data_IF_930837777319
#
_entry.id   IF_930837777319
#
_cell.length_a   1.000
_cell.length_b   1.000
_cell.length_c   1.000
_cell.angle_alpha   90.00
_cell.angle_beta   90.00
_cell.angle_gamma   90.00
#
_symmetry.space_group_name_H-M   'P 1'
#
loop_
_entity.id
_entity.type
_entity.pdbx_description
1 polymer ?
#
# COMPACT_ATOMS: atom_id res chain seq x y z
N UNK A 1 8.55 37.89 25.99
CA UNK A 1 9.47 37.24 24.94
C UNK A 1 8.22 35.81 24.59
N UNK A 2 7.61 36.41 23.36
CA UNK A 2 6.71 35.64 23.35
C UNK A 2 6.72 34.51 22.52
N UNK A 3 6.12 33.27 23.23
CA UNK A 3 6.13 31.77 22.80
C UNK A 3 5.14 32.53 21.56
N UNK A 4 4.93 32.02 20.48
CA UNK A 4 3.86 32.19 19.38
C UNK A 4 3.74 30.79 19.62
N UNK A 5 2.53 30.32 20.13
CA UNK A 5 2.04 28.84 19.94
C UNK A 5 1.90 28.74 18.47
N UNK A 6 2.37 27.96 18.08
CA UNK A 6 2.34 26.93 16.56
C UNK A 6 0.81 26.78 16.58
N UNK A 7 0.15 27.09 15.52
CA UNK A 7 -1.18 27.00 15.19
C UNK A 7 -1.03 25.44 14.88
N UNK A 8 -2.18 25.04 15.38
CA UNK A 8 -2.46 23.49 14.99
C UNK A 8 -2.64 23.31 13.87
N UNK A 9 -1.46 22.80 12.65
CA UNK A 9 -1.43 22.36 11.02
C UNK A 9 -2.81 21.83 11.38
N UNK A 10 -4.10 22.15 10.65
CA UNK A 10 -4.90 21.16 10.38
C UNK A 10 -4.71 20.31 9.28
N UNK A 11 -3.70 20.59 8.09
CA UNK A 11 -3.67 19.27 6.98
C UNK A 11 -2.11 19.16 7.32
N UNK A 12 -2.26 18.80 5.49
CA UNK A 12 -0.79 17.86 5.52
C UNK A 12 0.15 19.03 4.66
N UNK A 13 1.77 19.15 5.61
CA UNK A 13 2.77 19.65 5.80
C UNK A 13 3.97 18.70 4.76
N UNK A 14 4.08 18.90 3.68
CA UNK A 14 5.18 18.29 2.87
C UNK A 14 6.33 19.25 2.78
N UNK A 15 7.19 18.21 3.54
CA UNK A 15 8.66 19.52 3.36
C UNK A 15 9.49 18.84 2.32
N UNK A 16 10.31 19.45 1.53
CA UNK A 16 11.59 19.33 0.35
C UNK A 16 12.89 18.67 1.88
N UNK A 17 13.43 17.50 1.11
CA UNK A 17 14.34 17.02 1.79
C UNK A 17 15.36 16.90 0.38
N UNK A 18 16.59 16.59 0.77
CA UNK A 18 18.07 15.58 0.08
C UNK A 18 17.91 14.53 0.09
N UNK A 19 17.54 14.06 -1.25
CA UNK A 19 17.00 12.53 -1.61
C UNK A 19 18.35 11.88 -1.75
N UNK A 20 18.43 10.51 -1.21
CA UNK A 20 19.31 9.77 -1.77
C UNK A 20 19.26 9.17 -2.99
N UNK A 21 20.10 8.99 -4.23
CA UNK A 21 19.37 8.31 -5.03
C UNK A 21 20.82 7.42 -5.78
N UNK A 22 20.75 6.47 -6.52
CA UNK A 22 21.79 5.98 -7.54
C UNK A 22 22.48 6.78 -8.35
N UNK A 23 23.90 7.05 -8.46
CA UNK A 23 24.41 7.35 -8.93
C UNK A 23 24.76 6.66 -10.43
N UNK A 24 24.09 7.16 -11.44
CA UNK A 24 23.96 6.28 -12.89
C UNK A 24 25.59 5.74 -13.45
N UNK A 25 25.90 6.15 -12.74
CA UNK A 25 27.84 6.23 -13.68
C UNK A 25 27.95 4.93 -12.42
N UNK A 26 27.75 4.85 -11.65
CA UNK A 26 27.81 3.67 -10.58
C UNK A 26 27.23 2.03 -10.62
N UNK A 27 26.18 2.37 -11.32
CA UNK A 27 24.94 1.20 -11.30
C UNK A 27 25.20 0.70 -12.88
N UNK A 28 24.71 -0.36 -13.11
CA UNK A 28 24.72 -0.90 -14.49
C UNK A 28 23.27 -0.44 -15.15
N UNK A 29 22.13 -0.41 -14.27
CA UNK A 29 20.87 -0.27 -14.73
C UNK A 29 19.91 0.25 -13.50
N UNK A 30 19.55 1.51 -13.36
CA UNK A 30 18.33 1.86 -12.11
C UNK A 30 17.38 0.60 -12.41
N UNK A 31 17.07 0.22 -13.59
CA UNK A 31 15.96 -0.81 -14.01
C UNK A 31 16.43 -2.17 -12.58
N UNK A 32 17.64 -2.52 -12.76
CA UNK A 32 18.11 -3.68 -12.25
C UNK A 32 18.72 -3.01 -10.69
N UNK A 33 18.46 -2.41 -10.14
CA UNK A 33 18.89 -1.28 -8.40
C UNK A 33 17.43 -1.35 -8.06
N UNK A 34 16.22 -0.99 -8.62
CA UNK A 34 14.94 -1.17 -8.33
C UNK A 34 14.05 -2.36 -7.89
N UNK A 35 13.44 -2.54 -6.71
CA UNK A 35 11.79 -3.43 -7.04
C UNK A 35 11.10 -2.86 -6.48
N UNK A 36 10.02 -3.88 -6.57
CA UNK A 36 8.44 -2.89 -5.44
C UNK A 36 8.82 -3.61 -4.28
N UNK A 37 7.94 -2.70 -3.44
CA UNK A 37 7.86 -2.56 -1.92
C UNK A 37 7.91 -4.14 -1.81
N UNK A 38 8.38 -3.84 -0.39
CA UNK A 38 9.08 -5.07 0.54
C UNK A 38 8.03 -6.12 0.56
N UNK A 39 6.59 -5.91 0.62
CA UNK A 39 5.60 -6.08 0.86
C UNK A 39 4.63 -6.78 -0.30
N UNK A 40 5.44 -6.87 -1.29
CA UNK A 40 4.84 -7.04 -2.98
C UNK A 40 6.33 -8.50 -3.01
N UNK A 41 7.40 -8.40 -2.97
CA UNK A 41 8.22 -9.36 -2.92
C UNK A 41 7.77 -10.47 -1.75
N UNK A 42 6.89 -11.33 -2.07
CA UNK A 42 6.65 -12.36 -1.05
C UNK A 42 6.99 -13.33 -1.08
N UNK A 43 8.20 -13.92 -2.53
CA UNK A 43 8.01 -15.13 -2.55
C UNK A 43 9.85 -15.14 -2.33
N UNK A 44 10.44 -16.61 -1.98
CA UNK A 44 11.67 -16.40 -2.05
C UNK A 44 12.58 -16.71 -3.12
N UNK A 45 11.95 -17.21 -4.44
CA UNK A 45 12.52 -17.13 -5.65
C UNK A 45 11.92 -15.52 -5.84
N UNK A 46 11.06 -14.63 -6.45
CA UNK A 46 11.31 -12.99 -6.09
C UNK A 46 12.26 -11.98 -5.80
N UNK A 47 12.44 -12.87 -4.30
CA UNK A 47 13.89 -12.55 -3.59
C UNK A 47 15.40 -12.63 -3.94
N UNK A 48 15.40 -13.83 -4.39
CA UNK A 48 16.80 -13.94 -5.03
C UNK A 48 16.94 -13.84 -6.52
N UNK A 49 15.75 -13.31 -7.25
CA UNK A 49 15.72 -12.73 -8.61
C UNK A 49 15.91 -11.47 -8.62
N UNK A 50 15.68 -10.43 -7.21
CA UNK A 50 16.29 -9.26 -7.57
C UNK A 50 17.86 -8.90 -7.23
N UNK A 51 18.08 -9.43 -6.04
CA UNK A 51 19.25 -10.01 -5.26
C UNK A 51 20.53 -10.44 -6.67
N UNK A 52 19.89 -11.33 -7.44
CA UNK A 52 20.73 -11.20 -8.47
C UNK A 52 20.71 -10.97 -9.82
N UNK A 53 19.37 -10.21 -9.88
CA UNK A 53 19.59 -8.84 -11.41
C UNK A 53 20.47 -7.75 -10.77
N UNK A 54 21.19 -7.05 -9.64
CA UNK A 54 22.94 -6.33 -9.35
C UNK A 54 22.85 -6.45 -7.93
N UNK A 55 24.02 -6.56 -7.61
CA UNK A 55 24.95 -6.64 -6.35
C UNK A 55 23.72 -4.78 -5.71
N UNK A 56 23.48 -3.95 -6.53
CA UNK A 56 23.37 -3.04 -5.83
C UNK A 56 21.88 -3.43 -5.54
N UNK A 57 21.12 -3.74 -5.83
CA UNK A 57 19.65 -3.76 -5.64
C UNK A 57 19.06 -3.75 -4.23
N UNK A 58 17.85 -2.31 -4.42
CA UNK A 58 17.89 -2.08 -3.31
C UNK A 58 17.07 -3.01 -2.10
N UNK A 59 16.85 -4.45 -2.53
CA UNK A 59 15.80 -5.06 -1.85
C UNK A 59 16.80 -5.65 -0.92
N UNK A 60 18.19 -5.39 -0.98
CA UNK A 60 19.61 -5.89 0.06
C UNK A 60 19.19 -5.01 1.25
N UNK A 61 18.52 -3.51 1.42
CA UNK A 61 18.00 -2.98 2.22
C UNK A 61 16.69 -3.13 3.39
N UNK A 62 15.68 -3.55 2.13
CA UNK A 62 14.18 -3.33 2.52
C UNK A 62 14.10 -4.79 3.38
N UNK A 63 14.61 -5.48 2.86
CA UNK A 63 14.34 -7.35 3.15
C UNK A 63 15.91 -7.54 3.00
N UNK A 64 16.45 -7.48 4.08
CA UNK A 64 17.78 -7.94 4.54
C UNK A 64 17.58 -9.19 4.87
N UNK A 65 18.69 -10.11 4.39
CA UNK A 65 18.59 -11.75 4.65
C UNK A 65 19.52 -12.02 5.55
N UNK A 66 19.48 -12.31 7.17
CA UNK A 66 20.65 -12.96 8.23
C UNK A 66 19.60 -13.79 8.90
N UNK A 67 20.23 -14.64 9.91
CA UNK A 67 19.49 -15.58 10.88
C UNK A 67 18.94 -14.87 11.69
N UNK A 68 19.16 -13.35 12.53
CA UNK A 68 18.57 -13.16 13.32
C UNK A 68 17.93 -11.79 12.75
N UNK A 69 16.84 -11.25 13.24
CA UNK A 69 16.28 -9.34 13.35
C UNK A 69 17.47 -8.60 12.96
N UNK A 70 18.38 -8.46 14.37
CA UNK A 70 18.95 -7.47 14.21
C UNK A 70 20.13 -7.98 13.38
N UNK A 71 20.55 -8.89 13.60
CA UNK A 71 21.84 -9.51 11.95
C UNK A 71 21.07 -8.68 11.46
N UNK A 72 20.06 -8.73 10.44
CA UNK A 72 18.98 -8.01 8.90
C UNK A 72 19.27 -6.83 9.02
N UNK A 73 18.93 -6.34 10.50
CA UNK A 73 18.99 -4.58 10.34
C UNK A 73 20.44 -4.33 9.71
N UNK A 74 21.32 -4.31 10.93
CA UNK A 74 23.10 -4.28 11.07
C UNK A 74 23.23 -4.33 9.65
N UNK A 75 23.11 -5.57 8.71
CA UNK A 75 23.41 -5.72 7.45
C UNK A 75 22.99 -4.80 6.22
N UNK A 76 21.45 -4.47 7.07
CA UNK A 76 21.11 -3.19 5.90
C UNK A 76 21.82 -1.58 6.55
N UNK A 77 21.90 -1.48 7.43
CA UNK A 77 22.94 -0.20 7.63
C UNK A 77 24.24 0.03 7.11
N UNK A 78 24.73 -1.06 7.38
CA UNK A 78 26.36 -1.47 7.15
C UNK A 78 26.57 -1.65 5.62
N UNK A 79 25.69 -1.98 4.83
CA UNK A 79 25.23 -2.27 2.99
C UNK A 79 25.02 -0.92 3.17
N UNK A 80 24.10 -0.11 3.41
CA UNK A 80 23.79 1.69 3.24
C UNK A 80 24.92 2.45 3.85
N UNK A 81 25.83 1.94 4.49
CA UNK A 81 27.20 3.18 4.69
C UNK A 81 27.73 2.79 3.94
N UNK A 82 28.02 1.35 3.54
CA UNK A 82 29.01 0.92 2.12
C UNK A 82 28.56 1.44 1.00
N UNK A 83 27.05 2.04 0.54
CA UNK A 83 26.77 2.23 -0.48
C UNK A 83 27.14 3.94 -0.82
N UNK A 84 26.89 4.34 0.32
CA UNK A 84 27.55 5.79 0.58
C UNK A 84 28.83 6.24 0.71
N UNK A 85 29.37 5.28 1.02
CA UNK A 85 31.23 5.24 1.28
C UNK A 85 31.72 5.05 -0.32
N UNK A 86 31.07 4.19 -0.92
CA UNK A 86 31.57 4.03 -2.20
C UNK A 86 30.93 5.10 -3.65
N UNK A 87 29.97 5.45 -3.03
CA UNK A 87 29.44 6.80 -4.16
C UNK A 87 28.45 6.10 -4.74
N UNK A 88 27.80 4.99 -4.45
CA UNK A 88 27.24 3.99 -5.52
C UNK A 88 25.73 4.97 -5.08
N UNK A 89 25.33 5.26 -3.80
CA UNK A 89 24.41 5.98 -3.39
C UNK A 89 25.03 7.47 -3.19
N UNK A 90 24.58 8.63 -3.59
CA UNK A 90 24.87 10.15 -3.35
C UNK A 90 23.71 10.40 -3.25
N UNK A 91 23.81 11.67 -2.25
CA UNK A 91 22.72 12.97 -1.43
C UNK A 91 22.55 13.96 -2.39
N UNK A 92 21.53 14.12 -3.20
CA UNK A 92 21.60 15.19 -3.66
C UNK A 92 22.02 17.34 -3.54
N UNK A 93 22.37 17.73 -4.07
CA UNK A 93 22.89 19.03 -3.24
C UNK A 93 21.88 19.97 -3.23
N UNK A 94 20.77 20.24 -3.26
CA UNK A 94 19.47 20.86 -2.06
C UNK A 94 18.63 20.04 -2.31
N UNK A 95 17.69 20.48 -0.64
CA UNK A 95 16.40 20.20 -0.85
C UNK A 95 15.32 20.26 -2.25
N UNK A 96 14.55 19.37 -2.26
CA UNK A 96 13.43 18.71 -3.26
C UNK A 96 12.52 18.13 -2.72
N UNK A 97 11.33 18.81 -3.41
CA UNK A 97 9.93 17.47 -3.71
C UNK A 97 10.39 16.86 -4.91
N UNK A 98 9.96 15.92 -4.97
CA UNK A 98 9.72 15.07 -6.05
C UNK A 98 8.99 14.69 -6.99
N UNK A 99 8.25 15.34 -8.16
CA UNK A 99 7.60 14.87 -9.16
C UNK A 99 7.88 13.59 -9.50
N UNK A 100 7.02 12.32 -8.85
CA UNK A 100 6.84 11.02 -9.60
C UNK A 100 6.16 10.48 -10.74
N UNK A 101 6.06 9.64 -11.38
CA UNK A 101 5.51 9.34 -12.50
C UNK A 101 5.78 8.04 -12.70
N UNK A 102 4.74 6.77 -12.79
CA UNK A 102 4.94 5.41 -13.54
C UNK A 102 3.67 5.35 -14.31
N UNK A 103 4.46 4.81 -15.06
CA UNK A 103 3.15 4.36 -16.73
C UNK A 103 3.09 3.30 -16.76
N UNK A 104 2.15 2.20 -17.11
CA UNK A 104 2.06 0.64 -17.76
C UNK A 104 0.69 1.00 -18.70
N UNK A 105 0.67 1.15 -19.79
CA UNK A 105 -0.27 0.86 -20.35
C UNK A 105 -1.45 1.71 -20.51
N UNK A 106 -2.35 1.67 -19.72
CA UNK A 106 -3.35 2.71 -20.07
C UNK A 106 -3.24 3.43 -17.91
N UNK A 107 -2.51 2.50 -17.28
CA UNK A 107 -2.14 3.48 -16.76
C UNK A 107 -1.33 4.00 -16.30
N UNK A 108 -1.93 5.14 -15.99
CA UNK A 108 -0.76 6.37 -15.62
C UNK A 108 -1.06 7.31 -14.35
N UNK A 109 0.10 7.38 -13.23
CA UNK A 109 -0.15 7.64 -11.78
C UNK A 109 1.08 8.76 -11.98
N UNK A 110 0.59 9.80 -10.98
CA UNK A 110 1.96 10.96 -10.84
C UNK A 110 1.66 11.59 -9.63
N UNK A 111 2.60 11.56 -8.33
CA UNK A 111 2.37 12.16 -7.37
C UNK A 111 4.16 13.36 -6.50
N UNK A 112 4.31 13.56 -5.51
CA UNK A 112 4.54 14.52 -4.88
C UNK A 112 5.28 13.26 -3.85
N UNK A 113 6.51 13.43 -3.99
CA UNK A 113 7.81 12.86 -3.15
C UNK A 113 8.41 13.58 -2.31
N UNK A 114 7.68 13.79 -0.78
CA UNK A 114 8.37 14.52 -0.42
C UNK A 114 8.45 13.72 1.61
N UNK A 115 9.13 14.24 2.23
CA UNK A 115 9.20 14.52 3.91
C UNK A 115 7.72 15.09 4.83
N UNK A 116 6.79 14.18 4.68
CA UNK A 116 5.34 14.68 5.07
C UNK A 116 5.38 14.55 6.95
N UNK A 117 4.46 15.60 7.47
CA UNK A 117 5.45 16.07 9.00
C UNK A 117 4.08 14.84 9.76
N UNK A 118 4.86 13.84 10.67
CA UNK A 118 3.84 13.24 10.96
C UNK A 118 2.57 13.39 12.15
N UNK A 119 1.77 13.08 11.90
CA UNK A 119 0.54 12.96 12.63
C UNK A 119 0.08 12.13 13.41
N UNK A 120 -0.40 12.13 14.16
CA UNK A 120 -1.10 10.89 14.99
C UNK A 120 -3.02 10.17 14.63
N UNK A 121 -3.36 9.42 14.91
CA UNK A 121 -4.75 8.93 14.82
C UNK A 121 -5.64 10.18 14.75
N UNK A 122 -5.57 10.23 16.22
CA UNK A 122 -6.15 11.33 16.94
C UNK A 122 -6.12 12.75 16.25
N UNK A 123 -5.35 13.14 15.15
CA UNK A 123 -5.34 14.71 14.87
C UNK A 123 -6.14 14.48 13.55
N UNK A 124 -6.22 13.05 12.85
CA UNK A 124 -7.31 13.09 12.06
C UNK A 124 -6.64 13.69 10.47
N UNK A 125 -5.59 14.08 10.41
CA UNK A 125 -4.50 14.69 9.21
C UNK A 125 -4.42 13.50 8.58
N UNK A 126 -3.70 12.40 8.59
CA UNK A 126 -3.27 11.46 8.62
C UNK A 126 -3.93 10.12 8.23
N UNK A 127 -4.75 9.48 7.26
CA UNK A 127 -6.31 8.25 8.15
C UNK A 127 -6.03 6.66 7.55
N UNK A 128 -5.20 6.09 8.91
CA UNK A 128 -5.20 4.53 8.16
C UNK A 128 -6.50 4.04 8.00
N UNK A 129 -6.74 3.51 7.53
CA UNK A 129 -7.88 2.30 7.47
C UNK A 129 -7.67 0.84 7.67
N UNK A 130 -6.50 0.18 8.31
CA UNK A 130 -6.22 -0.83 8.04
C UNK A 130 -5.46 -1.01 9.58
N UNK A 131 -5.50 -1.87 10.70
CA UNK A 131 -4.90 -2.32 11.49
C UNK A 131 -3.77 -2.66 11.55
N UNK A 132 -2.58 -2.35 12.24
CA UNK A 132 -1.36 -2.79 12.05
C UNK A 132 -0.87 -3.70 13.06
N UNK A 133 0.09 -4.54 12.82
CA UNK A 133 0.60 -5.86 13.65
C UNK A 133 2.00 -5.45 14.60
N UNK A 134 1.68 -5.34 15.52
CA UNK A 134 2.33 -5.00 16.57
C UNK A 134 4.03 -5.63 16.17
N UNK A 135 4.09 -6.87 15.85
CA UNK A 135 5.37 -7.54 15.67
C UNK A 135 6.47 -6.95 14.22
N UNK A 136 5.32 -6.57 13.39
CA UNK A 136 6.02 -6.18 12.21
C UNK A 136 6.22 -4.37 12.36
N UNK A 137 5.56 -3.87 13.53
CA UNK A 137 6.12 -2.18 13.37
C UNK A 137 7.11 -2.18 13.98
N UNK A 138 7.28 -2.88 15.19
CA UNK A 138 8.46 -3.32 15.63
C UNK A 138 9.73 -3.87 14.92
N UNK A 139 9.49 -4.67 14.06
CA UNK A 139 10.65 -5.12 12.69
C UNK A 139 11.05 -3.93 12.00
N UNK A 140 9.87 -3.09 11.35
CA UNK A 140 10.01 -2.23 10.90
C UNK A 140 10.65 -0.69 11.68
N UNK A 141 10.29 -0.58 12.69
CA UNK A 141 10.92 0.35 13.22
C UNK A 141 12.60 0.10 13.80
N UNK A 142 12.42 -1.02 13.85
CA UNK A 142 14.27 -1.22 14.18
C UNK A 142 15.07 -1.15 13.24
N UNK A 143 14.37 -1.59 12.18
CA UNK A 143 15.34 -1.35 10.63
C UNK A 143 15.50 -0.10 10.43
N UNK A 144 14.33 0.75 10.52
CA UNK A 144 14.05 2.33 10.04
C UNK A 144 15.68 3.19 10.97
N UNK A 145 15.50 2.66 12.49
CA UNK A 145 16.46 3.35 13.09
C UNK A 145 18.06 2.98 13.69
N UNK A 146 18.02 1.68 12.70
CA UNK A 146 19.45 0.51 13.04
C UNK A 146 20.08 1.83 11.22
N UNK A 147 19.00 1.69 10.56
CA UNK A 147 19.59 2.24 9.30
C UNK A 147 19.69 4.02 8.90
N UNK A 148 19.03 4.63 10.05
CA UNK A 148 19.03 6.27 9.76
C UNK A 148 18.55 6.68 8.48
N UNK A 149 17.39 5.72 7.86
CA UNK A 149 16.76 6.55 6.29
C UNK A 149 15.08 5.40 6.39
N UNK A 150 14.82 6.52 5.50
CA UNK A 150 13.09 6.17 4.97
C UNK A 150 13.84 5.05 3.84
N UNK A 151 14.15 4.17 3.38
CA UNK A 151 14.38 3.29 2.86
C UNK A 151 13.47 3.19 1.21
N UNK A 152 11.64 3.63 1.63
CA UNK A 152 11.05 3.76 0.51
C UNK A 152 9.96 4.90 1.27
N UNK A 153 9.12 5.24 -0.10
CA UNK A 153 8.01 6.12 -0.02
C UNK A 153 6.48 5.29 0.66
N UNK A 154 6.19 6.08 1.78
CA UNK A 154 4.74 5.29 1.48
C UNK A 154 3.78 5.81 0.55
N UNK A 155 2.81 4.86 0.25
CA UNK A 155 1.58 5.70 -0.62
C UNK A 155 0.60 6.18 -0.10
N UNK A 156 0.37 7.73 0.19
CA UNK A 156 -0.55 8.45 0.53
C UNK A 156 -1.34 8.86 -0.59
N UNK A 157 -2.64 8.79 -0.04
CA UNK A 157 -3.73 9.21 -1.09
C UNK A 157 -4.13 10.86 -0.94
N UNK A 158 -4.64 11.72 -1.59
CA UNK A 158 -5.94 12.89 -1.10
C UNK A 158 -6.94 13.42 -2.42
N UNK A 159 -7.74 14.32 -1.85
CA UNK A 159 -8.49 14.59 -3.34
C UNK A 159 -8.70 15.95 -3.41
N UNK A 160 -8.03 16.34 -4.43
CA UNK A 160 -8.69 17.92 -4.68
C UNK A 160 -9.98 18.21 -5.25
N UNK A 161 -10.71 19.53 -5.04
CA UNK A 161 -11.56 19.70 -5.69
C UNK A 161 -11.86 19.83 -6.81
N UNK A 162 -10.78 19.99 -7.68
CA UNK A 162 -10.57 20.17 -9.12
C UNK A 162 -9.66 21.53 -9.01
N UNK A 163 -9.05 22.07 -10.10
CA UNK A 163 -8.73 23.01 -10.47
C UNK A 163 -7.35 23.35 -11.75
N UNK A 164 -7.46 24.57 -11.91
CA UNK A 164 -5.47 24.61 -12.58
C UNK A 164 -4.36 25.11 -11.84
N UNK A 165 -4.86 25.38 -10.68
CA UNK A 165 -3.82 25.56 -9.39
C UNK A 165 -3.44 24.51 -8.59
N UNK A 166 -2.83 24.73 -7.77
CA UNK A 166 -2.16 23.81 -6.53
C UNK A 166 -1.38 22.40 -7.05
N UNK A 167 -1.22 21.94 -6.17
CA UNK A 167 -0.41 20.21 -6.21
C UNK A 167 -1.02 19.76 -8.13
N UNK A 168 -1.59 19.48 -8.30
CA UNK A 168 -1.48 18.97 -9.53
C UNK A 168 -1.40 19.89 -10.80
N UNK A 169 -1.46 21.37 -10.35
CA UNK A 169 -0.75 22.08 -11.65
C UNK A 169 0.48 22.10 -11.41
N UNK A 170 1.23 22.13 -10.53
CA UNK A 170 2.42 22.28 -10.27
C UNK A 170 3.09 20.87 -10.84
N UNK A 171 2.71 20.15 -10.54
CA UNK A 171 3.12 18.14 -11.53
C UNK A 171 2.75 18.38 -12.88
N UNK A 172 1.81 18.81 -13.53
CA UNK A 172 1.35 18.79 -14.41
C UNK A 172 2.44 20.02 -15.67
N UNK A 173 2.66 20.62 -15.37
CA UNK A 173 3.79 22.15 -15.65
C UNK A 173 5.48 21.07 -15.26
N UNK A 174 5.44 19.99 -14.57
CA UNK A 174 7.02 19.56 -14.02
C UNK A 174 6.84 18.50 -15.47
N UNK A 175 6.15 17.47 -15.23
CA UNK A 175 6.83 16.71 -16.29
C UNK A 175 6.67 17.26 -18.00
N UNK A 176 6.98 18.47 -18.07
CA UNK A 176 6.74 18.99 -19.28
C UNK A 176 8.32 18.91 -19.23
N UNK A 177 9.00 18.95 -18.37
CA UNK A 177 10.57 19.08 -18.44
C UNK A 177 11.49 18.02 -18.29
N UNK A 178 12.72 18.07 -18.90
CA UNK A 178 13.65 16.94 -18.59
C UNK A 178 13.17 16.42 -17.70
N UNK A 179 13.05 14.66 -17.28
CA UNK A 179 13.07 14.34 -16.21
C UNK A 179 14.71 14.26 -15.21
N UNK A 180 14.51 14.14 -14.35
CA UNK A 180 16.07 13.94 -13.04
C UNK A 180 16.69 12.43 -13.93
N UNK A 181 15.92 11.08 -13.45
CA UNK A 181 15.88 10.09 -13.94
C UNK A 181 14.55 9.51 -14.61
N UNK A 182 14.95 8.07 -15.12
CA UNK A 182 13.96 7.47 -16.26
C UNK A 182 14.61 5.93 -16.38
N UNK A 183 13.80 5.29 -16.12
CA UNK A 183 13.49 4.23 -16.62
C UNK A 183 12.31 2.67 -16.13
N UNK A 184 12.77 1.80 -16.97
CA UNK A 184 11.35 0.97 -17.24
C UNK A 184 11.95 -0.25 -16.76
N UNK A 185 11.14 -0.99 -15.54
CA UNK A 185 11.18 -2.16 -14.91
C UNK A 185 10.66 -3.80 -15.53
N UNK A 186 11.74 -4.52 -14.99
CA UNK A 186 11.37 -5.75 -16.41
C UNK A 186 9.57 -6.07 -15.45
N UNK A 187 8.92 -5.29 -14.97
CA UNK A 187 7.62 -5.61 -15.10
C UNK A 187 6.60 -4.12 -16.37
N UNK A 188 7.17 -3.95 -17.02
CA UNK A 188 7.05 -3.11 -18.36
C UNK A 188 6.82 -1.49 -17.88
N UNK A 189 6.80 -1.45 -16.26
CA UNK A 189 6.41 -0.06 -15.77
C UNK A 189 7.57 0.94 -16.08
N UNK A 190 7.29 2.31 -16.49
CA UNK A 190 8.08 3.15 -16.99
C UNK A 190 7.89 4.29 -15.74
N UNK A 191 9.07 4.68 -15.07
CA UNK A 191 9.32 5.59 -13.79
C UNK A 191 10.10 6.64 -14.32
N UNK A 192 9.62 7.87 -13.85
CA UNK A 192 10.41 8.87 -14.10
C UNK A 192 9.82 10.07 -12.97
N UNK A 193 11.14 10.76 -13.06
CA UNK A 193 11.55 11.67 -11.62
C UNK A 193 11.82 12.94 -11.42
N UNK A 194 11.40 13.80 -11.20
CA UNK A 194 11.84 15.56 -11.83
C UNK A 194 12.17 16.09 -9.71
N UNK A 195 13.28 17.06 -9.62
CA UNK A 195 13.05 17.61 -9.09
C UNK A 195 12.61 18.88 -8.61
N UNK A 196 12.14 19.54 -7.60
CA UNK A 196 11.21 20.64 -7.52
C UNK A 196 12.27 21.62 -6.31
N UNK A 197 13.09 22.38 -6.64
CA UNK A 197 13.74 23.47 -5.91
C UNK A 197 12.95 24.75 -6.03
N UNK A 198 11.82 25.17 -7.17
CA UNK A 198 11.95 26.65 -7.14
C UNK A 198 10.87 26.52 -6.01
N UNK A 199 11.24 28.24 -5.27
CA UNK A 199 10.63 28.22 -4.22
C UNK A 199 9.15 28.68 -4.43
N UNK A 200 8.66 29.00 -5.55
CA UNK A 200 7.04 29.40 -5.79
C UNK A 200 6.18 27.92 -6.33
N UNK A 201 6.97 27.11 -6.71
CA UNK A 201 6.23 25.88 -6.90
C UNK A 201 6.01 25.18 -5.60
N UNK A 202 6.89 25.09 -4.78
CA UNK A 202 6.87 24.80 -3.28
C UNK A 202 5.88 25.40 -2.49
N UNK A 203 6.23 27.06 -2.35
CA UNK A 203 4.98 27.23 -1.83
C UNK A 203 3.39 27.31 -2.45
N UNK A 204 3.21 26.83 -3.89
CA UNK A 204 1.88 26.51 -4.28
C UNK A 204 1.25 25.06 -4.03
N UNK A 205 2.61 24.32 -3.72
CA UNK A 205 2.10 22.60 -2.95
C UNK A 205 2.42 22.62 -1.81
N UNK A 206 2.57 23.83 -0.77
CA UNK A 206 2.40 24.33 0.57
C UNK A 206 1.00 24.20 0.92
N UNK A 207 0.76 25.35 -0.07
CA UNK A 207 -0.60 26.28 -0.17
C UNK A 207 -1.73 25.20 0.02
N UNK A 208 -1.55 24.51 -1.36
CA UNK A 208 -2.60 23.60 -0.94
C UNK A 208 -2.86 22.56 -0.76
N UNK A 209 -1.93 21.79 0.23
CA UNK A 209 -1.95 21.10 1.36
C UNK A 209 -2.19 20.91 2.30
N UNK A 210 -2.24 22.11 3.03
CA UNK A 210 -2.35 22.99 4.23
C UNK A 210 -3.43 22.76 4.67
N UNK A 211 -4.79 22.45 4.13
CA UNK A 211 -6.31 22.19 4.45
C UNK A 211 -6.52 20.73 3.83
N UNK A 212 -5.73 19.53 3.47
CA UNK A 212 -5.84 18.26 2.74
C UNK A 212 -5.44 17.54 4.30
N UNK A 213 -6.49 16.25 3.92
CA UNK A 213 -6.10 14.82 4.60
C UNK A 213 -5.99 13.94 3.69
N UNK A 214 -4.72 13.20 4.00
CA UNK A 214 -4.30 11.56 3.39
C UNK A 214 -5.15 10.77 3.89
N UNK A 215 -5.23 9.58 2.93
CA UNK A 215 -5.46 8.34 3.17
C UNK A 215 -4.21 7.43 2.98
N UNK A 216 -3.89 6.58 3.97
CA UNK A 216 -2.97 5.89 3.82
C UNK A 216 -3.09 5.07 3.11
N UNK A 217 -2.82 4.36 1.69
CA UNK A 217 -3.19 3.59 0.79
C UNK A 217 -2.29 2.29 0.74
N UNK A 218 -1.22 2.63 1.20
CA UNK A 218 0.43 1.97 1.48
C UNK A 218 1.08 2.09 2.65
N UNK A 219 1.46 1.09 3.45
CA UNK A 219 2.53 1.55 4.42
C UNK A 219 1.97 1.45 5.70
N UNK A 220 0.78 0.97 5.88
CA UNK A 220 0.73 1.30 7.15
C UNK A 220 1.60 0.86 8.53
N UNK A 221 1.78 -0.47 8.40
CA UNK A 221 3.08 -0.65 9.65
C UNK A 221 4.50 0.08 9.38
N UNK A 222 4.75 1.03 8.42
CA UNK A 222 5.66 1.90 8.53
C UNK A 222 5.36 3.16 8.68
N UNK A 223 4.29 3.60 8.54
CA UNK A 223 3.75 4.57 9.07
C UNK A 223 3.71 4.78 10.68
N UNK A 224 3.15 3.26 11.45
CA UNK A 224 3.19 2.98 12.80
C UNK A 224 4.33 2.75 13.17
N UNK A 225 5.46 2.60 12.46
CA UNK A 225 6.77 2.66 12.80
C UNK A 225 7.40 4.11 12.74
N UNK A 226 6.92 4.87 12.00
CA UNK A 226 7.68 6.28 11.82
C UNK A 226 6.99 7.06 13.61
N UNK A 227 5.36 6.82 13.85
CA UNK A 227 4.89 7.55 14.61
C UNK A 227 5.64 6.91 16.07
N UNK A 228 6.23 5.39 16.21
CA UNK A 228 7.00 5.16 17.15
C UNK A 228 8.09 5.78 17.53
N UNK A 229 8.95 5.95 16.11
CA UNK A 229 9.93 6.39 16.59
C UNK A 229 10.39 7.82 16.89
N UNK A 230 9.39 8.73 16.32
CA UNK A 230 9.22 10.01 16.76
C UNK A 230 8.87 10.17 18.80
N UNK A 231 7.97 8.92 18.78
CA UNK A 231 7.88 9.24 20.41
C UNK A 231 9.17 9.16 21.11
N UNK A 232 10.24 7.72 20.16
CA UNK A 232 11.64 7.56 21.29
C UNK A 232 12.61 8.48 21.02
N UNK A 233 12.07 9.56 19.91
CA UNK A 233 13.57 10.11 19.66
C UNK A 233 13.04 12.25 20.33
N UNK A 234 14.38 12.57 20.68
CA UNK A 234 14.20 14.45 20.63
C UNK A 234 13.52 15.12 19.62
N UNK A 235 12.52 15.82 19.74
CA UNK A 235 12.01 16.41 18.99
C UNK A 235 11.89 18.63 18.99
N UNK A 236 12.39 19.26 18.02
CA UNK A 236 12.16 18.99 16.80
C UNK A 236 13.38 17.69 16.32
N UNK A 237 13.16 17.17 15.27
CA UNK A 237 13.94 16.58 14.05
C UNK A 237 13.84 15.80 13.36
N UNK A 238 14.35 15.40 12.50
CA UNK A 238 14.23 14.18 11.12
C UNK A 238 13.22 13.09 11.39
N UNK A 239 13.19 12.75 12.72
CA UNK A 239 11.93 11.93 12.72
C UNK A 239 11.17 12.59 13.04
N UNK A 240 10.39 13.91 12.90
CA UNK A 240 9.27 13.99 13.23
C UNK A 240 8.85 14.06 11.60
N UNK A 241 9.25 13.57 10.59
CA UNK A 241 8.66 12.89 9.45
C UNK A 241 8.66 12.34 8.68
N UNK A 242 8.07 11.57 7.76
CA UNK A 242 8.07 10.32 6.97
C UNK A 242 8.13 10.33 5.36
N UNK A 243 8.96 9.81 4.68
CA UNK A 243 9.10 9.90 3.14
C UNK A 243 7.71 9.32 2.52
N UNK A 244 7.34 10.13 2.08
CA UNK A 244 5.23 9.70 1.35
C UNK A 244 5.63 9.90 0.14
N UNK A 245 4.89 9.13 -1.46
CA UNK A 245 4.49 9.71 -2.34
C UNK A 245 3.00 10.06 -2.31
N UNK A 246 2.66 11.63 -2.24
CA UNK A 246 1.17 11.98 -2.16
C UNK A 246 0.53 11.77 -3.62
N UNK A 247 -0.32 11.39 -3.77
CA UNK A 247 -1.19 11.51 -4.72
C UNK A 247 -2.95 11.76 -4.62
N UNK A 248 -3.11 12.88 -5.67
CA UNK A 248 -4.42 13.21 -6.05
C UNK A 248 -5.15 12.31 -6.67
N UNK A 249 -6.26 11.57 -6.35
CA UNK A 249 -6.94 11.17 -6.75
C UNK A 249 -8.04 10.95 -7.64
N UNK A 250 -8.44 12.20 -7.87
CA UNK A 250 -9.53 13.39 -7.82
C UNK A 250 -9.26 13.24 -9.61
N UNK A 251 -7.87 13.28 -9.34
CA UNK A 251 -6.88 13.75 -11.07
C UNK A 251 -6.24 12.41 -11.46
N UNK A 252 -5.61 11.22 -10.86
CA UNK A 252 -4.77 10.01 -10.60
C UNK A 252 -5.27 8.97 -9.91
N UNK A 253 -6.42 8.56 -10.22
CA UNK A 253 -7.52 7.46 -9.57
C UNK A 253 -6.57 5.84 -9.28
N UNK A 254 -6.30 5.79 -8.15
CA UNK A 254 -5.78 4.40 -8.43
C UNK A 254 -6.38 3.35 -8.08
N UNK A 255 -6.21 2.15 -8.79
CA UNK A 255 -7.12 1.24 -8.94
C UNK A 255 -6.89 -0.02 -7.30
N UNK A 256 -7.55 -0.13 -7.05
CA UNK A 256 -8.40 -0.74 -5.43
C UNK A 256 -9.10 -2.14 -6.23
N UNK A 257 -7.90 -3.06 -5.73
CA UNK A 257 -8.08 -4.31 -6.43
C UNK A 257 -8.90 -5.12 -4.78
N UNK A 258 -9.30 -6.43 -5.31
CA UNK A 258 -9.57 -7.25 -4.16
C UNK A 258 -8.53 -8.27 -3.60
N UNK A 259 -8.17 -8.52 -2.55
CA UNK A 259 -7.78 -9.60 -1.72
C UNK A 259 -8.52 -10.62 -1.92
N UNK A 260 -8.15 -12.07 -3.00
CA UNK A 260 -8.89 -13.07 -2.42
C UNK A 260 -8.56 -14.14 -1.36
N UNK A 261 -9.57 -15.42 -1.10
CA UNK A 261 -9.06 -15.90 0.04
C UNK A 261 -8.72 -17.09 -0.52
N UNK A 262 -7.77 -17.97 -0.57
CA UNK A 262 -7.36 -19.22 -1.21
C UNK A 262 -8.03 -20.11 0.40
N UNK A 263 -8.61 -20.75 0.73
CA UNK A 263 -8.57 -21.99 1.71
C UNK A 263 -8.03 -23.34 1.18
N UNK A 264 -6.82 -23.54 1.49
CA UNK A 264 -6.32 -24.88 0.77
C UNK A 264 -6.78 -26.26 1.56
N UNK A 265 -7.62 -26.19 2.65
CA UNK A 265 -7.86 -27.66 3.08
C UNK A 265 -9.74 -27.95 3.27
N UNK A 266 -10.63 -26.73 2.26
CA UNK A 266 -11.59 -26.70 2.01
C UNK A 266 -12.19 -27.26 0.82
N UNK A 267 -12.74 -28.18 0.35
CA UNK A 267 -12.93 -28.88 -1.15
C UNK A 267 -14.42 -28.14 -1.69
N UNK A 268 -14.58 -27.26 -2.68
CA UNK A 268 -15.43 -26.99 -2.73
C UNK A 268 -17.25 -27.54 -2.28
N UNK A 269 -17.24 -28.76 -2.58
CA UNK A 269 -18.41 -29.43 -2.56
C UNK A 269 -19.04 -29.21 -0.54
N UNK A 270 -17.77 -29.56 -0.24
CA UNK A 270 -17.67 -29.67 1.55
C UNK A 270 -18.13 -27.91 1.60
N UNK A 271 -17.42 -26.60 1.27
CA UNK A 271 -18.38 -25.61 1.29
C UNK A 271 -19.04 -24.88 0.89
N UNK A 272 -19.73 -25.53 -0.39
CA UNK A 272 -21.47 -25.42 -0.35
C UNK A 272 -21.91 -26.30 0.55
N UNK A 273 -21.91 -27.09 0.94
CA UNK A 273 -22.83 -28.23 2.12
C UNK A 273 -22.78 -27.32 3.24
N UNK A 274 -21.48 -26.63 3.64
CA UNK A 274 -21.70 -25.83 5.34
C UNK A 274 -22.28 -24.52 4.87
N UNK A 275 -22.62 -24.13 3.54
CA UNK A 275 -23.37 -22.74 3.83
C UNK A 275 -24.96 -23.01 3.92
N UNK A 276 -25.79 -24.14 3.36
CA UNK A 276 -26.66 -24.42 3.63
C UNK A 276 -27.60 -23.77 2.69
N UNK A 277 -28.64 -22.94 3.36
CA UNK A 277 -30.18 -21.94 2.64
C UNK A 277 -28.91 -20.41 3.10
N UNK A 278 -28.00 -20.08 3.82
CA UNK A 278 -27.58 -19.35 4.09
C UNK A 278 -27.12 -18.06 3.01
N UNK A 279 -27.37 -18.93 1.70
CA UNK A 279 -26.96 -17.58 0.55
C UNK A 279 -27.68 -18.42 -0.71
N UNK A 280 -28.10 -17.28 -1.30
CA UNK A 280 -28.60 -18.23 -2.91
C UNK A 280 -27.41 -18.69 -3.68
N UNK A 281 -27.04 -19.77 -4.05
CA UNK A 281 -26.08 -20.44 -4.87
C UNK A 281 -26.47 -20.33 -6.24
N UNK A 282 -25.59 -20.06 -7.32
CA UNK A 282 -25.93 -20.39 -8.27
C UNK A 282 -24.40 -20.92 -9.24
N UNK A 283 -24.71 -22.22 -9.42
CA UNK A 283 -23.16 -22.33 -11.02
C UNK A 283 -23.20 -22.15 -11.71
N UNK A 284 -22.11 -21.61 -12.03
CA UNK A 284 -22.20 -20.63 -13.26
C UNK A 284 -20.84 -21.52 -14.47
N UNK A 285 -21.27 -21.98 -15.42
CA UNK A 285 -20.30 -23.13 -16.51
C UNK A 285 -19.74 -21.70 -17.31
N UNK A 286 -19.36 -20.91 -17.16
CA UNK A 286 -18.90 -19.64 -18.04
C UNK A 286 -17.33 -19.37 -17.44
N UNK A 287 -16.56 -18.80 -18.51
CA UNK A 287 -15.25 -18.40 -18.46
C UNK A 287 -15.48 -17.40 -17.27
N UNK A 288 -14.00 -17.27 -16.69
CA UNK A 288 -13.63 -16.33 -15.62
C UNK A 288 -14.24 -14.79 -15.51
N UNK A 289 -13.72 -14.07 -16.53
CA UNK A 289 -13.91 -13.00 -16.71
C UNK A 289 -15.58 -12.80 -16.71
N UNK A 290 -16.49 -13.17 -17.57
CA UNK A 290 -17.69 -13.82 -17.11
C UNK A 290 -18.35 -13.91 -16.32
N UNK A 291 -17.26 -14.90 -15.14
CA UNK A 291 -17.64 -14.94 -13.54
C UNK A 291 -17.95 -13.86 -13.11
N UNK A 292 -16.55 -12.84 -13.24
CA UNK A 292 -16.23 -11.55 -12.48
C UNK A 292 -16.99 -10.76 -12.52
N UNK A 293 -17.91 -10.60 -14.29
CA UNK A 293 -18.87 -9.82 -14.75
C UNK A 293 -19.96 -10.16 -13.19
N UNK A 294 -20.52 -11.31 -13.39
CA UNK A 294 -21.88 -11.78 -12.76
C UNK A 294 -21.76 -11.59 -11.22
N UNK A 295 -20.43 -11.64 -10.84
CA UNK A 295 -19.94 -10.93 -9.48
C UNK A 295 -20.11 -9.59 -9.56
N UNK A 296 -19.59 -9.03 -9.95
CA UNK A 296 -19.83 -7.41 -9.97
C UNK A 296 -21.17 -7.00 -10.02
N UNK A 297 -22.12 -7.65 -11.13
CA UNK A 297 -23.57 -7.15 -11.21
C UNK A 297 -24.19 -7.27 -9.23
N UNK A 298 -23.82 -8.81 -9.04
CA UNK A 298 -24.23 -9.33 -7.93
C UNK A 298 -23.93 -8.45 -6.64
N UNK A 299 -22.59 -7.55 -6.57
CA UNK A 299 -22.29 -6.81 -5.32
C UNK A 299 -22.70 -5.38 -5.34
N UNK A 300 -23.30 -4.80 -6.50
CA UNK A 300 -24.16 -4.15 -7.06
C UNK A 300 -25.20 -4.06 -5.85
N UNK A 301 -26.87 -4.96 -5.91
CA UNK A 301 -27.19 -5.16 -5.04
C UNK A 301 -27.23 -5.10 -3.70
N UNK A 302 -25.83 -6.27 -3.31
CA UNK A 302 -25.64 -6.54 -2.24
C UNK A 302 -24.70 -7.39 -1.64
N UNK A 303 -24.11 -8.11 -1.06
CA UNK A 303 -23.04 -8.65 -0.55
C UNK A 303 -23.25 -9.87 -1.47
N UNK A 304 -21.83 -10.46 -2.38
CA UNK A 304 -21.85 -11.30 -3.01
C UNK A 304 -19.90 -11.78 -2.89
N UNK A 305 -19.89 -12.91 -3.64
CA UNK A 305 -19.33 -13.96 -3.14
C UNK A 305 -18.87 -15.04 -4.82
N UNK A 306 -17.48 -15.88 -5.00
CA UNK A 306 -17.80 -15.92 -6.21
C UNK A 306 -16.67 -17.30 -5.63
N UNK A 307 -17.00 -18.71 -5.35
CA UNK A 307 -16.25 -20.01 -5.29
C UNK A 307 -15.73 -20.42 -6.48
N UNK A 308 -14.29 -20.78 -6.54
CA UNK A 308 -13.87 -21.46 -7.23
C UNK A 308 -12.67 -22.81 -7.19
N UNK A 309 -12.58 -23.68 -7.73
CA UNK A 309 -11.76 -25.05 -7.35
C UNK A 309 -12.21 -26.59 -7.74
N UNK A 310 -13.34 -26.57 -8.52
CA UNK A 310 -13.85 -27.76 -9.18
C UNK A 310 -14.37 -27.95 -10.67
N UNK A 311 -13.66 -26.49 -11.25
CA UNK A 311 -13.79 -27.05 -12.48
C UNK A 311 -14.83 -26.12 -12.95
N UNK A 312 -15.79 -24.90 -11.90
CA UNK A 312 -16.83 -24.62 -12.07
C UNK A 312 -17.05 -22.84 -11.30
N UNK A 313 -17.64 -22.16 -11.38
CA UNK A 313 -17.53 -20.90 -10.71
C UNK A 313 -19.14 -20.99 -10.21
N UNK A 314 -19.44 -21.04 -8.65
CA UNK A 314 -20.40 -20.69 -7.57
C UNK A 314 -20.47 -19.06 -7.33
N UNK A 315 -21.35 -18.62 -7.88
CA UNK A 315 -22.00 -17.13 -7.10
C UNK A 315 -22.80 -17.37 -5.73
N UNK A 316 -22.45 -16.94 -5.04
CA UNK A 316 -23.17 -16.96 -3.70
C UNK A 316 -23.27 -15.45 -3.88
N UNK A 317 -24.89 -14.92 -3.34
CA UNK A 317 -25.44 -13.47 -3.17
C UNK A 317 -26.54 -13.52 -2.33
N UNK A 318 -27.09 -12.96 -1.75
CA UNK A 318 -28.82 -12.69 -1.35
C UNK A 318 -28.51 -13.33 0.13
N UNK A 319 -27.31 -13.04 1.19
CA UNK A 319 -27.43 -13.63 2.26
C UNK A 319 -28.21 -13.18 3.01
N UNK A 320 -28.90 -14.52 4.33
CA UNK A 320 -29.57 -14.60 4.74
C UNK A 320 -29.78 -12.67 5.76
N UNK A 321 -30.62 -11.94 5.96
CA UNK A 321 -30.52 -11.13 6.67
C UNK A 321 -30.59 -11.47 7.97
N UNK A 322 -31.46 -12.51 9.10
CA UNK A 322 -31.23 -12.18 10.15
C UNK A 322 -29.93 -12.81 10.88
N UNK A 323 -29.74 -14.43 9.99
CA UNK A 323 -28.19 -14.62 9.90
C UNK A 323 -26.99 -13.30 9.73
N UNK A 324 -26.95 -11.88 8.93
CA UNK A 324 -26.29 -11.14 9.29
C UNK A 324 -26.32 -10.04 10.61
N UNK A 325 -27.11 -9.91 10.64
CA UNK A 325 -27.93 -9.61 11.74
C UNK A 325 -27.44 -10.27 13.16
N UNK A 326 -27.28 -11.62 13.01
CA UNK A 326 -26.52 -12.31 14.08
C UNK A 326 -24.90 -12.43 14.23
N UNK A 327 -24.14 -12.80 13.11
CA UNK A 327 -23.41 -12.43 12.77
C UNK A 327 -22.30 -11.35 12.74
N UNK A 328 -22.65 -9.85 11.84
CA UNK A 328 -21.93 -9.21 12.20
C UNK A 328 -22.15 -7.99 13.02
N UNK A 329 -20.97 -7.44 13.56
CA UNK A 329 -20.93 -6.91 14.79
C UNK A 329 -22.11 -5.45 14.69
N UNK A 330 -23.01 -5.56 15.73
CA UNK A 330 -23.67 -4.29 15.78
C UNK A 330 -23.20 -2.83 15.87
N UNK A 331 -22.12 -2.62 16.45
CA UNK A 331 -21.99 -1.89 17.14
C UNK A 331 -21.15 -0.47 16.51
N UNK A 332 -20.57 -1.13 15.13
CA UNK A 332 -20.02 -0.54 13.81
C UNK A 332 -20.80 0.52 13.32
N UNK A 333 -20.24 0.99 12.30
CA UNK A 333 -21.23 1.45 11.39
C UNK A 333 -22.14 0.31 9.78
N UNK A 334 -22.76 1.00 9.30
CA UNK A 334 -23.43 0.28 8.43
C UNK A 334 -22.58 0.40 7.51
N UNK A 335 -21.52 1.16 7.58
CA UNK A 335 -20.92 0.62 6.00
C UNK A 335 -19.98 -0.50 5.65
N UNK A 336 -19.55 -0.44 7.30
CA UNK A 336 -18.41 -1.22 7.73
C UNK A 336 -19.38 -2.43 7.97
N UNK A 337 -20.21 -2.66 8.34
CA UNK A 337 -21.12 -3.96 8.77
C UNK A 337 -21.41 -4.51 7.02
N UNK A 338 -21.33 -3.63 5.84
CA UNK A 338 -22.02 -4.04 4.38
C UNK A 338 -20.73 -4.74 3.94
N UNK A 339 -19.54 -4.47 4.18
CA UNK A 339 -18.45 -4.83 3.52
C UNK A 339 -18.42 -6.44 3.22
N UNK A 340 -18.20 -6.84 1.65
CA UNK A 340 -18.20 -7.98 1.38
C UNK A 340 -16.98 -8.63 2.25
N UNK A 341 -15.86 -7.87 2.92
CA UNK A 341 -14.64 -8.38 3.80
C UNK A 341 -15.43 -8.74 5.34
N UNK A 342 -16.35 -8.04 5.66
CA UNK A 342 -16.81 -8.38 6.95
C UNK A 342 -18.26 -9.50 6.59
N UNK A 343 -18.49 -9.52 5.97
CA UNK A 343 -19.89 -10.77 5.64
C UNK A 343 -18.68 -11.90 5.39
N UNK A 344 -17.15 -11.77 4.77
CA UNK A 344 -17.11 -13.02 4.64
C UNK A 344 -16.37 -13.56 5.77
N UNK A 345 -15.92 -12.83 6.51
CA UNK A 345 -15.07 -12.82 7.94
C UNK A 345 -16.16 -13.60 9.13
N UNK A 346 -16.95 -12.78 9.42
CA UNK A 346 -17.61 -12.84 10.31
C UNK A 346 -18.65 -13.93 10.23
N UNK A 347 -19.42 -14.02 9.11
CA UNK A 347 -20.52 -14.88 8.62
C UNK A 347 -19.87 -16.38 7.93
N UNK A 348 -19.11 -16.63 6.78
CA UNK A 348 -18.80 -17.24 6.71
C UNK A 348 -17.91 -18.11 6.88
N UNK A 349 -16.61 -17.64 7.63
CA UNK A 349 -15.71 -18.14 7.73
C UNK A 349 -15.42 -18.69 9.33
N UNK A 350 -16.05 -17.62 10.10
CA UNK A 350 -16.27 -17.89 11.44
C UNK A 350 -17.27 -18.84 11.85
N UNK A 351 -18.61 -18.38 11.23
CA UNK A 351 -19.75 -18.86 11.40
C UNK A 351 -20.33 -20.11 10.74
N UNK A 352 -20.38 -20.13 9.56
CA UNK A 352 -20.73 -21.41 8.39
C UNK A 352 -19.55 -21.94 8.43
N UNK A 353 -18.36 -22.04 8.10
CA UNK A 353 -17.31 -22.81 8.07
C UNK A 353 -16.52 -22.80 8.90
N UNK A 354 -16.29 -22.12 10.27
CA UNK A 354 -15.40 -22.39 11.21
C UNK A 354 -14.35 -22.50 11.11
N UNK A 355 -13.70 -21.72 10.40
CA UNK A 355 -12.04 -21.34 9.71
C UNK A 355 -11.68 -20.21 10.29
N UNK A 356 -10.66 -19.99 11.37
CA UNK A 356 -9.91 -19.52 11.82
C UNK A 356 -8.64 -18.68 10.32
N UNK A 357 -8.70 -17.14 11.12
CA UNK A 357 -8.14 -16.60 10.06
C UNK A 357 -6.44 -16.55 10.56
N UNK A 358 -5.71 -17.35 10.21
CA UNK A 358 -4.14 -18.34 10.14
C UNK A 358 -4.26 -18.60 8.69
N UNK A 359 -2.72 -18.45 8.88
CA UNK A 359 -2.06 -18.74 7.54
C UNK A 359 -1.81 -20.11 7.22
N UNK A 360 -2.05 -21.08 8.04
CA UNK A 360 -2.34 -22.63 7.69
C UNK A 360 -3.70 -22.63 7.16
N UNK A 361 -4.24 -21.98 7.11
CA UNK A 361 -5.92 -22.20 6.89
C UNK A 361 -6.34 -21.73 5.36
N UNK A 362 -5.92 -20.08 5.20
CA UNK A 362 -6.65 -19.00 4.80
C UNK A 362 -4.79 -18.66 4.03
N UNK A 363 -4.85 -18.45 2.62
CA UNK A 363 -3.35 -17.91 2.04
C UNK A 363 -4.48 -16.60 1.67
N UNK A 364 -3.87 -15.10 1.24
CA UNK A 364 -3.96 -13.72 0.28
C UNK A 364 -3.61 -14.14 -0.43
N UNK A 365 -4.49 -13.83 -2.00
CA UNK A 365 -4.25 -13.98 -2.76
C UNK A 365 -4.69 -12.75 -4.26
N UNK A 366 -3.58 -12.08 -4.60
CA UNK A 366 -4.17 -10.31 -5.00
C UNK A 366 -4.38 -10.67 -6.62
N UNK A 367 -3.63 -11.62 -7.34
CA UNK A 367 -4.19 -12.36 -8.73
C UNK A 367 -5.37 -13.13 -8.70
N UNK A 368 -6.25 -12.67 -9.47
CA UNK A 368 -7.89 -13.40 -9.71
C UNK A 368 -7.32 -15.15 -10.08
N UNK A 369 -6.74 -15.25 -11.53
CA UNK A 369 -6.37 -16.23 -11.96
C UNK A 369 -5.37 -17.34 -11.29
N UNK A 370 -4.59 -16.43 -10.58
CA UNK A 370 -3.55 -17.67 -9.84
C UNK A 370 -4.49 -18.30 -8.61
N UNK A 371 -5.60 -17.14 -7.86
CA UNK A 371 -6.56 -17.71 -7.04
C UNK A 371 -6.65 -19.19 -7.38
N UNK A 372 -7.51 -18.94 -8.20
CA UNK A 372 -8.73 -19.96 -9.26
C UNK A 372 -7.42 -21.39 -9.36
N UNK A 373 -6.65 -21.29 -10.16
CA UNK A 373 -5.24 -22.07 -10.28
C UNK A 373 -4.26 -22.87 -9.62
N UNK A 374 -4.38 -22.24 -8.36
CA UNK A 374 -4.06 -22.48 -7.22
C UNK A 374 -5.17 -23.50 -6.38
N UNK A 375 -6.43 -22.95 -6.05
CA UNK A 375 -7.45 -23.87 -5.90
C UNK A 375 -7.72 -24.89 -6.12
N UNK A 376 -7.95 -25.43 -7.90
CA UNK A 376 -8.00 -26.16 -8.64
C UNK A 376 -6.78 -27.50 -8.44
N UNK A 377 -5.44 -27.03 -8.53
CA UNK A 377 -4.39 -27.76 -8.43
C UNK A 377 -4.69 -28.12 -6.81
N UNK A 378 -4.86 -28.18 -5.87
CA UNK A 378 -4.66 -28.10 -4.04
C UNK A 378 -6.17 -29.18 -3.66
N UNK A 379 -7.12 -28.54 -4.60
CA UNK A 379 -8.08 -29.32 -4.04
C UNK A 379 -9.27 -28.25 -2.92
N UNK A 380 -8.61 -27.37 -2.83
CA UNK A 380 -9.40 -26.12 -2.21
C UNK A 380 -10.18 -25.33 -2.71
N UNK A 381 -10.63 -24.43 -2.19
CA UNK A 381 -11.90 -22.98 -2.67
C UNK A 381 -11.41 -22.09 -2.26
N UNK A 382 -11.18 -21.47 -3.65
CA UNK A 382 -10.75 -19.80 -4.06
C UNK A 382 -12.34 -19.16 -3.69
N UNK A 383 -11.95 -18.07 -2.72
CA UNK A 383 -12.85 -16.99 -2.78
C UNK A 383 -13.08 -15.98 -3.09
N UNK A 384 -13.17 -15.46 -4.71
CA UNK A 384 -12.92 -14.42 -5.15
C UNK A 384 -13.99 -13.06 -5.00
N UNK A 385 -13.54 -11.62 -4.61
CA UNK A 385 -13.98 -10.83 -3.55
C UNK A 385 -14.02 -9.91 -5.10
N UNK A 386 -15.29 -8.80 -4.95
CA UNK A 386 -15.51 -7.55 -5.54
C UNK A 386 -14.30 -7.07 -4.83
N UNK A 387 -13.86 -5.46 -5.79
CA UNK A 387 -13.15 -4.40 -4.98
C UNK A 387 -13.99 -3.22 -4.51
N UNK A 388 -13.49 -3.25 -3.34
CA UNK A 388 -14.49 -1.94 -2.52
C UNK A 388 -13.85 -0.68 -3.21
N UNK A 389 -14.75 0.04 -2.98
CA UNK A 389 -14.85 1.51 -3.61
C UNK A 389 -13.84 2.52 -2.54
N UNK A 390 -12.84 3.10 -3.38
CA UNK A 390 -12.09 4.01 -2.81
C UNK A 390 -12.89 5.12 -1.81
N UNK A 391 -14.25 5.52 -2.11
CA UNK A 391 -14.89 6.09 -1.40
C UNK A 391 -15.68 5.51 -0.01
N UNK A 392 -15.79 4.74 0.05
CA UNK A 392 -16.18 4.06 0.94
C UNK A 392 -14.76 3.62 2.05
N UNK A 393 -13.81 3.31 1.59
CA UNK A 393 -12.57 3.27 2.59
C UNK A 393 -12.16 4.66 3.08
N UNK A 394 -12.26 5.70 1.94
CA UNK A 394 -12.05 6.84 2.75
C UNK A 394 -13.01 7.56 3.85
N UNK A 395 -14.04 7.05 3.62
CA UNK A 395 -15.32 7.75 4.74
C UNK A 395 -15.51 6.51 6.07
N UNK A 396 -14.92 5.58 5.73
CA UNK A 396 -14.66 4.63 7.40
C UNK A 396 -13.36 4.88 8.03
N UNK A 397 -12.44 5.58 7.26
CA UNK A 397 -11.02 5.96 8.05
C UNK A 397 -11.57 7.24 8.45
N UNK A 398 -12.15 7.95 7.73
CA UNK A 398 -12.32 9.43 8.10
C UNK A 398 -13.43 9.65 9.94
N UNK A 399 -13.75 8.40 9.76
CA UNK A 399 -14.80 8.22 11.44
C UNK A 399 -13.98 7.23 11.69
N UNK A 400 -12.20 7.20 11.91
CA UNK A 400 -11.70 6.11 12.33
C UNK A 400 -11.99 4.82 12.95
N UNK A 401 -12.60 4.29 11.54
CA UNK A 401 -13.17 2.78 11.52
C UNK A 401 -12.26 1.88 10.64
N UNK A 402 -11.55 1.14 11.20
CA UNK A 402 -10.37 0.40 10.53
C UNK A 402 -11.44 -0.80 9.95
N UNK A 403 -11.10 -1.00 8.67
CA UNK A 403 -11.40 -2.42 7.55
C UNK A 403 -10.86 -3.61 7.94
N UNK A 404 -11.77 -4.52 8.06
CA UNK A 404 -10.61 -5.75 7.71
C UNK A 404 -10.01 -6.37 7.06
N UNK A 405 -8.72 -6.68 7.97
CA UNK A 405 -7.61 -7.06 7.66
C UNK A 405 -7.08 -7.82 6.00
N UNK A 406 -6.49 -7.39 5.17
CA UNK A 406 -6.55 -7.43 3.70
C UNK A 406 -7.75 -7.27 2.83
N UNK A 407 -8.21 -6.53 3.55
CA UNK A 407 -9.60 -5.92 2.81
C UNK A 407 -9.43 -5.58 1.40
N UNK A 408 -8.32 -4.65 1.16
CA UNK A 408 -7.88 -3.85 0.02
C UNK A 408 -6.91 -3.79 -0.27
N UNK A 409 -6.29 -3.97 -1.59
CA UNK A 409 -5.09 -3.70 -2.67
C UNK A 409 -4.73 -2.69 -3.44
N UNK A 410 -4.27 -1.06 -2.74
CA UNK A 410 -4.20 0.10 -3.71
C UNK A 410 -2.81 -0.27 -4.69
N UNK A 411 -2.95 0.22 -5.87
CA UNK A 411 -2.36 0.19 -6.42
C UNK A 411 -2.40 1.07 -7.93
N UNK A 412 -0.94 0.76 -8.97
CA UNK A 412 0.29 0.72 -8.58
C UNK A 412 0.57 0.84 -7.31
N UNK A 413 1.61 0.19 -6.74
CA UNK A 413 2.58 0.99 -5.43
C UNK A 413 3.45 1.70 -6.20
N UNK A 414 4.59 2.68 -5.56
CA UNK A 414 5.81 3.12 -5.57
C UNK A 414 7.12 2.15 -6.21
N UNK A 415 7.89 2.48 -7.05
CA UNK A 415 8.99 1.68 -7.03
C UNK A 415 10.05 2.01 -6.05
N UNK A 416 10.69 0.53 -5.07
CA UNK A 416 11.63 1.62 -4.86
C UNK A 416 13.09 1.47 -5.15
N UNK A 417 14.08 2.39 -4.48
CA UNK A 417 14.93 2.69 -4.78
C UNK A 417 15.74 4.19 -6.27
N UNK A 418 14.28 4.68 -6.00
CA UNK A 418 14.35 6.06 -6.83
C UNK A 418 14.50 7.40 -5.88
N UNK A 419 13.98 6.84 -5.09
CA UNK A 419 14.61 7.95 -3.85
C UNK A 419 14.50 7.28 -2.19
N UNK A 420 15.21 7.56 -1.71
CA UNK A 420 15.49 7.64 -0.16
C UNK A 420 15.62 8.71 0.32
N UNK A 421 15.11 8.73 1.78
CA UNK A 421 15.46 9.89 2.55
C UNK A 421 16.61 9.54 3.47
N UNK A 422 17.55 9.97 3.84
CA UNK A 422 18.52 9.90 5.35
C UNK A 422 17.71 10.59 6.53
N UNK A 423 18.26 10.59 7.44
CA UNK A 423 17.85 10.94 8.96
C UNK A 423 19.09 11.49 9.86
N UNK A 424 19.92 11.15 9.11
CA UNK A 424 21.50 11.45 9.68
C UNK A 424 22.49 12.26 9.17
N UNK A 425 22.15 12.42 8.04
CA UNK A 425 23.19 13.66 6.71
C UNK A 425 22.28 14.49 6.84
N UNK A 426 20.81 15.18 7.09
CA UNK A 426 20.49 16.77 7.13
C UNK A 426 21.30 17.61 8.24
#
# INVERSE_FOLDING_TARGET
>A
MNSEGLAADDGLRLLPFRGLRYAPEQVGSLAAVTSPPYDVVVRPDGLHHLESADPHNIVRLILPQADTPAARHRKAADTLSRWLGEGILAQDPEPALYVYEQRHDDILQRGVIGALALSGPSEGIVLPHEDVMPDIVADRAALLRTTGANLEPLLLTYRSTGGTTGTTAVIERTVLRTPLLATTTEDGFSHRLWALTDPGDLAEIDADLADRQALIADGHHRWAAYLRLREETPSPGPWDYGLVLLIDTARYPLRVRAIHRLLHRLPVADALTALGDAFRVQRLEVPLPRALTALADACSEGNAFLLAGDGAFHLLDRPDPALLDRTVRGDRPEAWRALDATVLHSTILDELWRIPDAPEHIAYIHDTEAAVTQAERHGGTAVLMHPVREDVVRDLARQGVTMPRKSTSFGPKPATGLVLRSLTLD
#
